data_IF_436420587402
#
_entry.id   IF_436420587402
#
_cell.length_a   1.000
_cell.length_b   1.000
_cell.length_c   1.000
_cell.angle_alpha   90.00
_cell.angle_beta   90.00
_cell.angle_gamma   90.00
#
_symmetry.space_group_name_H-M   'P 1'
#
loop_
_entity.id
_entity.type
_entity.pdbx_description
1 polymer ?
#
# COMPACT_ATOMS: atom_id res chain seq x y z
N UNK A 1 33.66 16.06 -30.41
CA UNK A 1 33.32 15.54 -29.07
C UNK A 1 32.80 15.91 -28.46
N UNK A 2 31.71 15.73 -28.22
CA UNK A 2 30.23 16.35 -27.36
C UNK A 2 29.46 14.91 -26.76
N UNK A 3 29.56 15.13 -25.57
CA UNK A 3 28.72 13.97 -24.66
C UNK A 3 27.57 14.66 -24.75
N UNK A 4 26.38 13.78 -25.30
CA UNK A 4 24.84 13.56 -25.06
C UNK A 4 24.48 13.06 -23.56
N UNK A 5 24.78 13.51 -22.78
CA UNK A 5 24.25 13.32 -21.20
C UNK A 5 22.78 12.77 -21.43
N UNK A 6 22.78 11.66 -21.32
CA UNK A 6 21.30 10.74 -20.75
C UNK A 6 21.13 11.50 -19.48
N UNK A 7 19.89 12.08 -19.54
CA UNK A 7 18.96 11.98 -18.23
C UNK A 7 18.15 10.82 -18.28
N UNK A 8 18.84 9.92 -16.99
CA UNK A 8 18.05 8.46 -17.36
C UNK A 8 16.77 9.36 -16.09
N UNK A 9 15.76 9.29 -16.99
CA UNK A 9 14.39 9.60 -15.76
C UNK A 9 14.36 7.99 -15.04
N UNK A 10 15.75 8.16 -13.70
CA UNK A 10 14.51 7.16 -12.88
C UNK A 10 13.42 6.88 -11.97
N UNK A 11 12.36 6.22 -12.68
CA UNK A 11 11.15 6.64 -12.06
C UNK A 11 11.43 5.50 -10.84
N UNK A 12 11.77 5.66 -9.62
CA UNK A 12 11.44 5.24 -8.53
C UNK A 12 10.14 4.98 -8.02
N UNK A 13 9.50 4.14 -8.83
CA UNK A 13 8.34 3.91 -8.04
C UNK A 13 8.53 3.77 -6.54
N UNK A 14 8.47 4.73 -5.91
CA UNK A 14 7.80 4.83 -4.73
C UNK A 14 6.92 3.90 -3.86
N UNK A 15 7.96 2.53 -3.60
CA UNK A 15 7.21 1.45 -2.90
C UNK A 15 6.47 2.09 -1.91
N UNK A 16 4.60 1.70 -1.65
CA UNK A 16 4.17 2.20 -0.68
C UNK A 16 4.48 1.64 0.85
N UNK A 17 5.24 2.46 1.82
CA UNK A 17 5.40 1.85 2.86
C UNK A 17 4.28 1.60 3.52
N UNK A 18 4.40 0.25 4.07
CA UNK A 18 3.10 -0.42 5.10
C UNK A 18 3.99 -1.07 5.80
N UNK A 19 3.10 -1.34 6.98
CA UNK A 19 3.26 -1.82 8.38
C UNK A 19 3.07 -3.35 8.25
N UNK A 20 3.85 -4.68 8.39
CA UNK A 20 3.22 -5.92 8.22
C UNK A 20 2.83 -6.18 9.87
N UNK A 21 1.47 -6.64 9.74
CA UNK A 21 0.96 -7.11 10.98
C UNK A 21 0.11 -8.63 11.32
N UNK A 22 -0.16 -8.95 12.30
CA UNK A 22 -0.71 -10.54 11.94
C UNK A 22 -2.19 -10.09 12.98
N UNK A 23 -3.17 -10.63 12.86
CA UNK A 23 -4.29 -11.09 13.41
C UNK A 23 -4.40 -12.63 14.27
N UNK A 24 -4.97 -12.68 15.30
CA UNK A 24 -5.22 -14.33 15.58
C UNK A 24 -6.51 -14.50 14.97
N UNK A 25 -6.38 -15.36 13.95
CA UNK A 25 -8.23 -15.71 13.71
C UNK A 25 -8.68 -17.27 13.86
N UNK A 26 -9.74 -17.47 14.06
CA UNK A 26 -10.15 -18.96 13.80
C UNK A 26 -9.97 -19.86 13.17
N UNK A 27 -9.35 -20.79 13.26
CA UNK A 27 -9.44 -22.30 11.55
C UNK A 27 -10.78 -22.30 11.47
N UNK A 28 -11.85 -22.51 11.95
CA UNK A 28 -12.79 -22.72 11.46
C UNK A 28 -13.99 -22.25 12.42
N UNK A 29 -14.77 -20.98 11.81
CA UNK A 29 -15.32 -20.36 12.32
C UNK A 29 -17.07 -20.61 12.37
N UNK A 30 -17.67 -22.10 11.60
CA UNK A 30 -19.03 -22.34 11.36
C UNK A 30 -18.94 -23.44 12.76
N UNK A 31 -17.86 -24.13 12.78
CA UNK A 31 -17.74 -25.90 14.06
C UNK A 31 -17.39 -25.20 15.40
N UNK A 32 -18.00 -25.72 16.24
CA UNK A 32 -17.64 -25.24 17.77
C UNK A 32 -16.40 -26.23 18.18
N UNK A 33 -15.81 -27.31 17.49
CA UNK A 33 -15.66 -28.97 17.85
C UNK A 33 -14.07 -28.26 18.04
N UNK A 34 -13.28 -27.39 17.81
CA UNK A 34 -12.36 -26.95 17.75
C UNK A 34 -11.55 -25.33 17.95
N UNK A 35 -10.95 -25.39 19.14
CA UNK A 35 -10.53 -23.72 19.25
C UNK A 35 -8.86 -23.19 18.85
N UNK A 36 -8.54 -24.36 17.36
CA UNK A 36 -7.72 -23.82 17.07
C UNK A 36 -7.24 -22.80 16.09
N UNK A 37 -6.21 -21.89 16.51
CA UNK A 37 -6.40 -20.52 15.63
C UNK A 37 -4.80 -20.64 14.54
N UNK A 38 -5.13 -19.22 13.78
CA UNK A 38 -3.67 -19.07 13.28
C UNK A 38 -3.61 -17.65 13.16
N UNK A 39 -2.61 -17.42 12.46
CA UNK A 39 -2.20 -15.94 12.34
C UNK A 39 -2.18 -15.48 10.69
N UNK A 40 -3.61 -14.58 10.98
CA UNK A 40 -4.06 -13.78 9.49
C UNK A 40 -2.97 -13.00 9.45
N UNK A 41 -2.14 -12.85 8.41
CA UNK A 41 -1.47 -11.53 7.56
C UNK A 41 -2.08 -10.45 7.05
N UNK A 42 -1.71 -9.03 7.75
CA UNK A 42 -2.26 -8.06 7.25
C UNK A 42 -1.40 -6.79 6.59
N UNK A 43 -1.58 -6.10 5.51
CA UNK A 43 -0.81 -4.67 5.96
C UNK A 43 -1.43 -3.67 6.31
N UNK A 44 -0.99 -2.49 6.58
CA UNK A 44 -1.30 -1.59 7.04
C UNK A 44 -0.42 0.13 6.68
N UNK A 45 -1.25 0.93 6.10
CA UNK A 45 -0.73 2.26 5.66
C UNK A 45 -1.17 3.72 6.61
N UNK A 46 -0.74 4.11 7.41
CA UNK A 46 -1.11 5.13 8.55
C UNK A 46 -0.74 6.33 8.29
N UNK A 47 0.10 6.70 6.55
CA UNK A 47 0.48 8.01 6.04
C UNK A 47 -0.72 9.14 5.80
N UNK A 48 -1.74 8.61 5.29
CA UNK A 48 -2.79 9.54 5.21
C UNK A 48 -4.27 9.44 6.29
N UNK A 49 -3.80 8.49 7.23
CA UNK A 49 -5.23 8.08 8.25
C UNK A 49 -5.31 9.45 9.24
N UNK A 50 -5.99 9.88 9.30
CA UNK A 50 -6.77 10.62 10.85
C UNK A 50 -7.01 10.17 11.71
N UNK A 51 -6.56 10.30 12.42
CA UNK A 51 -7.12 8.87 14.06
C UNK A 51 -8.12 9.70 14.68
N UNK A 52 -8.86 10.84 14.14
CA UNK A 52 -10.12 11.46 14.89
C UNK A 52 -11.16 11.86 13.93
N UNK A 53 -11.09 11.81 12.60
CA UNK A 53 -12.36 11.50 11.82
C UNK A 53 -12.12 10.78 10.27
N UNK A 54 -10.73 10.44 10.03
CA UNK A 54 -10.38 9.46 8.90
C UNK A 54 -11.51 7.91 8.52
N UNK A 55 -11.27 7.78 7.52
CA UNK A 55 -12.29 6.57 7.31
C UNK A 55 -10.96 5.41 7.05
N UNK A 56 -11.84 3.77 7.19
CA UNK A 56 -10.46 3.36 6.71
C UNK A 56 -10.98 2.37 5.64
N UNK A 57 -9.83 1.87 4.48
CA UNK A 57 -9.79 1.69 3.21
C UNK A 57 -9.84 0.23 3.68
N UNK A 58 -10.51 -0.83 3.19
CA UNK A 58 -10.35 -2.04 3.80
C UNK A 58 -10.61 -3.02 2.24
N UNK A 59 -9.21 -3.43 1.74
CA UNK A 59 -8.99 -4.53 0.87
C UNK A 59 -9.10 -5.97 1.30
N UNK A 60 -10.57 -6.42 0.59
CA UNK A 60 -10.74 -7.90 0.58
C UNK A 60 -9.76 -9.02 -0.15
N UNK A 61 -8.70 -9.40 0.69
CA UNK A 61 -7.79 -9.84 -0.02
C UNK A 61 -7.77 -10.94 -1.00
N UNK A 62 -7.64 -11.74 -1.86
CA UNK A 62 -7.77 -12.76 -3.05
C UNK A 62 -6.89 -13.54 -3.01
N UNK A 63 -6.49 -14.41 -3.80
CA UNK A 63 -5.79 -15.59 -4.21
C UNK A 63 -4.05 -15.24 -4.61
N UNK A 64 -4.28 -14.12 -4.60
CA UNK A 64 -2.74 -13.18 -5.24
C UNK A 64 -1.76 -13.22 -3.94
N UNK A 65 -0.76 -13.20 -3.80
CA UNK A 65 0.19 -12.58 -2.72
C UNK A 65 -0.55 -11.19 -2.49
N UNK A 66 -0.01 -10.72 -1.19
CA UNK A 66 -0.84 -9.06 -0.81
C UNK A 66 0.17 -8.53 -2.04
N UNK A 67 1.30 -8.82 -1.72
CA UNK A 67 2.42 -7.25 -2.14
C UNK A 67 2.49 -7.34 -3.46
N UNK A 68 1.20 -7.83 -4.53
CA UNK A 68 0.94 -7.72 -5.76
C UNK A 68 0.17 -6.81 -5.59
N UNK A 69 -0.87 -6.18 -4.94
CA UNK A 69 -1.95 -5.29 -4.71
C UNK A 69 -1.34 -4.38 -4.02
N UNK A 70 -0.72 -4.23 -3.55
CA UNK A 70 0.38 -2.89 -2.69
C UNK A 70 0.60 -2.34 -4.04
N UNK A 71 1.45 -2.97 -4.89
CA UNK A 71 1.97 -1.90 -5.94
C UNK A 71 1.44 -1.79 -6.96
N UNK A 72 -0.03 -2.54 -7.33
CA UNK A 72 -1.16 -2.37 -8.50
C UNK A 72 -2.17 -1.31 -8.37
N UNK A 73 -2.78 -1.52 -6.76
CA UNK A 73 -3.92 -0.56 -6.49
C UNK A 73 -3.52 0.77 -5.91
N UNK A 74 -2.45 0.79 -5.81
CA UNK A 74 -2.12 2.11 -5.52
C UNK A 74 -1.91 3.29 -6.63
N UNK A 75 -3.14 3.06 -7.88
CA UNK A 75 -3.68 4.13 -8.60
C UNK A 75 -4.30 5.69 -8.03
N UNK A 76 -3.63 6.12 -7.02
CA UNK A 76 -4.08 7.54 -6.27
C UNK A 76 -3.42 8.42 -7.52
N UNK A 77 -3.81 9.16 -8.05
CA UNK A 77 -3.47 9.75 -9.12
C UNK A 77 -2.54 10.90 -9.10
N UNK A 78 -1.45 11.27 -8.67
CA UNK A 78 -0.34 12.55 -8.90
C UNK A 78 -0.79 13.44 -9.77
N UNK A 79 -1.86 13.75 -9.75
CA UNK A 79 -2.45 14.91 -10.11
C UNK A 79 -2.36 16.07 -8.94
N UNK A 80 -2.45 15.77 -7.72
CA UNK A 80 -2.26 17.05 -6.64
C UNK A 80 -0.97 17.27 -5.76
N UNK A 81 -0.13 16.24 -6.17
CA UNK A 81 1.48 17.43 -6.40
C UNK A 81 1.57 18.31 -6.92
N UNK A 82 1.52 19.50 -6.13
CA UNK A 82 1.29 21.31 -6.48
C UNK A 82 2.96 21.19 -6.44
N UNK A 83 3.88 20.66 -7.13
CA UNK A 83 5.56 20.84 -6.96
C UNK A 83 5.96 21.70 -8.35
N UNK A 84 4.88 21.58 -9.04
CA UNK A 84 5.52 22.27 -10.43
C UNK A 84 5.36 23.60 -10.19
N UNK A 85 5.91 24.22 -9.33
CA UNK A 85 6.24 25.56 -9.43
C UNK A 85 7.19 26.26 -10.28
N UNK A 86 6.86 26.09 -11.62
CA UNK A 86 7.77 26.32 -12.53
C UNK A 86 7.22 27.54 -13.43
N UNK A 87 6.35 28.36 -13.04
CA UNK A 87 6.52 29.75 -13.79
C UNK A 87 6.50 30.48 -12.33
N UNK A 88 7.98 31.10 -12.40
CA UNK A 88 8.14 32.61 -12.01
C UNK A 88 9.43 33.56 -12.77
N UNK A 89 9.54 34.36 -13.63
CA UNK A 89 10.87 34.77 -13.93
C UNK A 89 11.45 33.74 -15.17
#
# INVERSE_FOLDING_TARGET
MTENGSLFLSCTCESLEYEEHYITQQVDHFGFSTDKTYEQRYLANYKYYNPENGSIFFYTGNEGGIEVFVNNTADVPRSLDNSDNRIEN
#
